data_IF_674007846450
#
_entry.id   IF_674007846450
#
_cell.length_a   1.000
_cell.length_b   1.000
_cell.length_c   1.000
_cell.angle_alpha   90.00
_cell.angle_beta   90.00
_cell.angle_gamma   90.00
#
_symmetry.space_group_name_H-M   'P 1'
#
loop_
_entity.id
_entity.type
_entity.pdbx_description
1 polymer ?
#
# COMPACT_ATOMS: atom_id res chain seq x y z
N UNK A 1 -7.50 4.05 -12.08
CA UNK A 1 -6.96 5.17 -12.26
C UNK A 1 -6.02 5.37 -10.53
N UNK A 2 -5.06 5.78 -10.48
CA UNK A 2 -4.18 5.50 -9.44
C UNK A 2 -4.69 6.77 -8.72
N UNK A 3 -5.35 7.87 -8.81
CA UNK A 3 -5.78 8.79 -8.22
C UNK A 3 -6.76 8.29 -6.99
N UNK A 4 -8.00 7.30 -7.67
CA UNK A 4 -9.14 6.38 -7.09
C UNK A 4 -8.61 5.99 -6.24
N UNK A 5 -7.51 4.94 -6.59
CA UNK A 5 -7.13 3.89 -5.53
C UNK A 5 -6.25 4.66 -4.53
N UNK A 6 -5.65 5.84 -4.47
CA UNK A 6 -4.70 6.79 -3.56
C UNK A 6 -6.44 7.37 -2.34
N UNK A 7 -7.07 7.28 -3.20
CA UNK A 7 -8.63 8.34 -2.59
C UNK A 7 -8.82 6.88 -1.62
N UNK A 8 -8.92 5.33 -2.49
CA UNK A 8 -9.61 4.54 -1.63
C UNK A 8 -8.64 3.88 -0.42
N UNK A 9 -7.83 4.28 -0.59
CA UNK A 9 -6.58 3.58 0.35
C UNK A 9 -6.66 4.41 1.68
N UNK A 10 -6.42 6.03 1.65
CA UNK A 10 -6.36 6.83 2.16
C UNK A 10 -7.88 6.94 3.06
N UNK A 11 -8.71 6.86 2.41
CA UNK A 11 -10.15 6.96 3.09
C UNK A 11 -10.18 5.25 4.01
N UNK A 12 -9.76 4.69 3.59
CA UNK A 12 -9.48 3.46 4.49
C UNK A 12 -8.83 3.28 5.66
N UNK A 13 -7.50 4.17 5.48
CA UNK A 13 -6.29 4.21 6.33
C UNK A 13 -6.35 5.35 6.83
N UNK A 14 -7.58 6.17 6.63
CA UNK A 14 -7.16 7.56 7.69
C UNK A 14 -7.65 7.72 8.83
N UNK A 15 -7.69 6.35 9.44
CA UNK A 15 -7.91 6.33 11.08
C UNK A 15 -6.69 5.93 11.74
N UNK A 16 -6.30 4.99 11.23
CA UNK A 16 -5.04 4.65 11.85
C UNK A 16 -3.84 5.84 11.79
N UNK A 17 -3.87 5.74 13.01
CA UNK A 17 -2.58 6.95 13.67
C UNK A 17 -1.41 6.09 13.86
N UNK A 18 -0.39 6.61 12.75
CA UNK A 18 1.13 5.97 13.21
C UNK A 18 1.42 5.10 11.99
N UNK A 19 0.42 4.46 11.28
CA UNK A 19 0.94 3.56 9.75
C UNK A 19 1.46 4.62 8.95
N UNK A 20 2.76 4.41 8.22
CA UNK A 20 2.97 5.28 7.46
C UNK A 20 2.65 4.10 5.52
N UNK A 21 1.83 4.75 4.97
CA UNK A 21 1.66 4.10 4.02
C UNK A 21 2.51 4.69 2.39
N UNK A 22 3.23 4.42 1.62
CA UNK A 22 3.65 5.17 0.61
C UNK A 22 3.10 4.75 -0.52
N UNK A 23 2.28 5.21 -1.48
CA UNK A 23 1.85 4.96 -2.79
C UNK A 23 2.46 5.67 -3.43
N UNK A 24 2.92 4.25 -4.40
CA UNK A 24 3.64 5.04 -6.20
C UNK A 24 3.17 4.61 -6.95
N UNK A 25 2.83 5.10 -8.04
CA UNK A 25 1.92 4.98 -9.66
C UNK A 25 3.18 4.30 -10.36
N UNK A 26 4.29 4.00 -10.36
CA UNK A 26 5.24 3.43 -10.60
C UNK A 26 6.68 3.13 -9.99
N UNK A 27 7.59 2.62 -10.15
CA UNK A 27 8.90 1.97 -9.56
C UNK A 27 10.11 2.85 -10.14
N UNK A 28 9.65 3.71 -10.96
CA UNK A 28 11.20 4.25 -11.26
C UNK A 28 11.99 5.19 -10.04
N UNK A 29 11.53 5.80 -9.36
CA UNK A 29 11.91 6.00 -7.98
C UNK A 29 12.27 5.12 -7.46
N UNK A 30 13.26 4.32 -6.82
CA UNK A 30 13.79 2.99 -6.25
C UNK A 30 13.06 3.20 -4.90
N UNK A 31 13.21 2.09 -4.45
CA UNK A 31 13.12 1.62 -3.14
C UNK A 31 13.48 2.56 -1.55
N UNK A 32 14.62 3.40 -1.93
CA UNK A 32 14.93 4.20 -0.96
C UNK A 32 13.94 5.45 -0.45
N UNK A 33 13.30 5.62 -1.22
CA UNK A 33 12.38 6.70 -0.94
C UNK A 33 11.28 6.25 -0.11
N UNK A 34 10.54 4.98 0.01
CA UNK A 34 10.30 4.02 0.62
C UNK A 34 10.60 3.40 1.99
N UNK A 35 12.00 3.49 2.21
CA UNK A 35 12.52 3.48 3.47
C UNK A 35 11.77 3.70 4.90
N UNK A 36 11.00 4.86 4.86
CA UNK A 36 10.46 5.40 6.23
C UNK A 36 8.82 4.99 6.28
N UNK A 37 8.29 4.19 4.94
CA UNK A 37 7.14 3.60 5.16
C UNK A 37 6.74 2.24 5.59
N UNK A 38 6.03 2.15 6.48
CA UNK A 38 5.63 0.36 7.15
C UNK A 38 5.21 -0.23 6.06
N UNK A 39 4.35 0.08 4.63
CA UNK A 39 4.09 -0.18 3.99
C UNK A 39 3.84 0.52 2.52
N UNK A 40 3.73 -0.41 1.50
CA UNK A 40 3.76 0.21 0.25
C UNK A 40 3.60 -0.58 -0.57
N UNK A 41 2.56 0.47 -1.52
CA UNK A 41 1.76 -0.02 -2.70
C UNK A 41 2.31 0.79 -3.75
N UNK A 42 3.13 0.03 -4.95
CA UNK A 42 4.03 0.27 -6.27
C UNK A 42 3.24 -0.51 -7.24
N UNK A 43 3.21 0.51 -8.28
CA UNK A 43 2.77 0.23 -9.58
C UNK A 43 3.83 -0.55 -10.67
N UNK A 44 3.71 -1.88 -10.81
CA UNK A 44 5.23 -2.59 -11.83
C UNK A 44 4.67 -2.54 -13.06
N UNK A 45 3.90 -2.28 -13.31
CA UNK A 45 3.00 -2.18 -14.77
C UNK A 45 1.00 -1.74 -14.88
N UNK A 46 0.86 -1.60 -15.90
CA UNK A 46 -0.51 -1.89 -16.54
C UNK A 46 -1.44 -2.55 -15.32
N UNK A 47 -1.98 -1.99 -14.17
CA UNK A 47 -3.16 -2.36 -13.79
C UNK A 47 -2.60 -3.48 -12.42
N UNK A 48 -0.90 -3.50 -12.72
CA UNK A 48 -0.20 -4.62 -11.80
C UNK A 48 0.63 -3.54 -10.60
N UNK A 49 0.02 -4.27 -9.29
CA UNK A 49 0.95 -3.70 -8.10
C UNK A 49 1.45 -4.80 -7.65
N UNK A 50 2.61 -3.91 -6.56
CA UNK A 50 3.57 -4.94 -6.11
C UNK A 50 3.05 -4.23 -4.38
N UNK A 51 3.26 -4.89 -3.29
CA UNK A 51 2.74 -4.39 -1.60
C UNK A 51 4.43 -4.93 -1.23
N UNK A 52 4.50 -4.04 -0.32
CA UNK A 52 5.80 -4.12 0.27
C UNK A 52 5.61 -3.67 1.76
N UNK A 53 6.34 -4.52 2.75
CA UNK A 53 6.18 -4.25 4.09
C UNK A 53 7.32 -3.78 4.46
N UNK A 54 7.83 -2.07 4.25
CA UNK A 54 9.16 -1.70 5.03
C UNK A 54 9.91 -1.99 3.46
N UNK A 55 10.97 -2.81 3.54
CA UNK A 55 11.54 -3.09 2.38
C UNK A 55 11.48 -4.43 1.66
N UNK A 56 10.73 -4.84 2.50
CA UNK A 56 10.25 -6.52 1.70
C UNK A 56 9.27 -6.45 1.19
N UNK A 57 9.08 -7.17 -0.13
CA UNK A 57 8.38 -7.68 -1.28
C UNK A 57 7.38 -8.46 -0.09
N UNK A 58 6.22 -8.19 0.03
CA UNK A 58 4.92 -9.29 0.65
C UNK A 58 4.29 -9.80 -0.65
N UNK A 59 4.17 -8.91 -1.44
CA UNK A 59 2.70 -10.02 -2.68
C UNK A 59 3.21 -8.73 -3.58
N UNK A 60 3.51 -9.77 -4.91
CA UNK A 60 3.59 -9.52 -6.01
C UNK A 60 3.08 -9.58 -7.16
N UNK A 61 2.74 -8.68 -8.46
CA UNK A 61 1.65 -8.69 -9.22
C UNK A 61 0.06 -8.96 -9.20
N UNK A 62 -0.50 -8.57 -8.35
CA UNK A 62 -1.45 -8.10 -7.51
C UNK A 62 -2.03 -7.31 -8.76
N UNK A 63 -3.46 -7.75 -9.38
CA UNK A 63 -4.45 -6.59 -9.44
C UNK A 63 -4.54 -5.35 -9.00
N UNK A 64 -4.55 -4.27 -9.65
CA UNK A 64 -4.62 -3.09 -9.05
C UNK A 64 -6.39 -2.81 -8.04
N UNK A 65 -7.31 -3.24 -8.71
CA UNK A 65 -8.60 -3.66 -7.61
C UNK A 65 -8.61 -4.39 -6.48
N UNK A 66 -7.34 -5.45 -6.61
CA UNK A 66 -7.53 -6.78 -5.28
C UNK A 66 -6.51 -5.66 -4.18
N UNK A 67 -5.48 -4.82 -5.24
CA UNK A 67 -4.24 -4.79 -4.30
C UNK A 67 -5.16 -3.54 -3.15
N UNK A 68 -5.61 -2.80 -3.08
CA UNK A 68 -6.16 -2.03 -2.16
C UNK A 68 -6.53 -3.09 -0.89
N UNK A 69 -7.66 -4.00 -1.13
CA UNK A 69 -7.91 -4.56 -0.34
C UNK A 69 -6.59 -5.71 0.30
N UNK A 70 -6.17 -6.09 -0.32
CA UNK A 70 -4.74 -6.66 -0.11
C UNK A 70 -3.79 -5.88 0.71
N UNK A 71 -3.89 -5.06 0.78
CA UNK A 71 -2.93 -3.93 1.46
C UNK A 71 -3.91 -3.97 3.01
N UNK A 72 -5.10 -3.59 2.97
CA UNK A 72 -5.92 -3.92 3.82
C UNK A 72 -5.77 -4.91 5.10
N UNK A 73 -5.58 -6.22 4.41
CA UNK A 73 -5.37 -7.24 5.30
C UNK A 73 -4.19 -7.62 5.65
N UNK A 74 -2.80 -6.80 5.13
CA UNK A 74 -1.62 -6.76 5.29
C UNK A 74 -1.39 -5.67 6.44
N UNK A 75 -2.21 -4.95 6.42
CA UNK A 75 -1.92 -3.63 7.62
C UNK A 75 -2.84 -4.65 9.20
N UNK A 76 -3.82 -5.38 8.60
CA UNK A 76 -4.50 -6.33 9.61
C UNK A 76 -3.84 -7.57 10.25
N UNK A 77 -3.08 -8.32 9.53
CA UNK A 77 -2.12 -9.13 10.00
C UNK A 77 -1.17 -9.04 10.57
N UNK A 78 -0.42 -7.82 10.41
CA UNK A 78 0.45 -7.29 11.20
C UNK A 78 0.32 -6.77 12.64
N UNK A 79 -1.11 -6.34 12.81
CA UNK A 79 -1.68 -5.79 14.12
C UNK A 79 -1.45 -4.48 14.22
N UNK A 80 -1.12 -3.73 12.91
CA UNK A 80 -1.13 -2.03 12.23
C UNK A 80 -2.53 -1.66 12.68
N UNK A 81 -3.61 -2.49 12.49
CA UNK A 81 -4.95 -2.28 12.38
C UNK A 81 -5.58 -1.44 13.45
N UNK A 82 -6.33 -0.01 13.16
CA UNK A 82 -7.06 -0.45 14.67
C UNK A 82 -8.64 0.11 13.84
N UNK A 83 -9.24 -0.44 14.56
CA UNK A 83 -10.78 -0.33 14.55
C UNK A 83 -11.28 0.86 14.51
N UNK A 84 -12.12 1.51 13.08
CA UNK A 84 -12.53 2.70 13.08
C UNK A 84 -13.47 2.65 14.25
N UNK A 85 -13.36 3.46 15.04
CA UNK A 85 -14.39 3.81 16.63
C UNK A 85 -15.87 5.08 15.84
#
# INVERSE_FOLDING_TARGET
DLQETTAKIRKETDHLKGVKIGIMGCIVNGPGEMADADYGYVGTGKGKITLYKEQTVVEKNIPEQEAVTSLINLIKKHGDWVEKK
#
